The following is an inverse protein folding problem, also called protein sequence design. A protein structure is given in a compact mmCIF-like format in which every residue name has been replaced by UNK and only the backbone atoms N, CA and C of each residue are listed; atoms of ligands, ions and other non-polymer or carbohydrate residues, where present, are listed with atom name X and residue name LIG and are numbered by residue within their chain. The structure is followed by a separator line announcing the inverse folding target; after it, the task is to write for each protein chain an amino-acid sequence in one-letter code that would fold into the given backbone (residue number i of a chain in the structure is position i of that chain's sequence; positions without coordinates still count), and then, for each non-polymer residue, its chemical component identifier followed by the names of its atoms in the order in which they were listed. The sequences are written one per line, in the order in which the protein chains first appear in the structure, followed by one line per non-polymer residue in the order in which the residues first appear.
data_IF_375617464444
#
_entry.id   IF_375617464444
#
_cell.length_a   1.000
_cell.length_b   1.000
_cell.length_c   1.000
_cell.angle_alpha   90.00
_cell.angle_beta   90.00
_cell.angle_gamma   90.00
#
_symmetry.space_group_name_H-M   'P 1'
#
loop_
_entity.id
_entity.type
_entity.pdbx_description
1 polymer ?
#
# COMPACT_ATOMS: atom_id res chain seq x y z
N UNK A 1 -5.64 -48.94 0.07
CA UNK A 1 -4.43 -48.02 1.01
C UNK A 1 -4.04 -47.26 -0.10
N UNK A 2 -3.51 -47.67 -1.19
CA UNK A 2 -2.35 -46.13 -2.32
C UNK A 2 -3.28 -45.36 -2.51
N UNK A 3 -4.16 -45.50 -2.94
CA UNK A 3 -5.80 -43.94 -3.09
C UNK A 3 -5.97 -43.37 -2.39
N UNK A 4 -6.20 -44.31 -0.97
CA UNK A 4 -6.45 -43.48 0.08
C UNK A 4 -5.30 -42.71 0.62
N UNK A 5 -3.87 -42.90 0.64
CA UNK A 5 -3.06 -42.17 0.28
C UNK A 5 -2.80 -41.14 -0.22
N UNK A 6 -3.04 -41.01 -1.29
CA UNK A 6 -3.20 -39.97 -2.32
C UNK A 6 -4.10 -39.37 -2.25
N UNK A 7 -5.06 -39.79 -1.76
CA UNK A 7 -5.70 -38.84 -1.53
C UNK A 7 -5.62 -37.78 -0.26
N UNK A 8 -5.29 -38.66 0.43
CA UNK A 8 -4.53 -37.34 1.80
C UNK A 8 -3.66 -36.39 1.36
N UNK A 9 -2.44 -37.03 0.39
CA UNK A 9 -1.29 -36.35 -0.23
C UNK A 9 -2.03 -34.93 -0.98
N UNK A 10 -3.03 -35.48 -2.11
CA UNK A 10 -3.15 -34.27 -2.65
C UNK A 10 -4.31 -32.98 -1.53
N UNK A 11 -5.10 -33.94 -0.97
CA UNK A 11 -5.58 -32.66 -0.29
C UNK A 11 -4.71 -31.39 0.75
N UNK A 12 -3.54 -32.13 1.54
CA UNK A 12 -2.78 -31.60 1.87
C UNK A 12 -1.89 -30.59 1.32
N UNK A 13 -1.58 -30.87 -0.28
CA UNK A 13 -1.53 -29.75 -1.07
C UNK A 13 -2.56 -28.47 -1.16
N UNK A 14 -3.41 -28.78 -1.64
CA UNK A 14 -4.53 -28.34 -2.05
C UNK A 14 -4.85 -27.41 -0.34
N UNK A 15 -4.76 -27.57 0.29
CA UNK A 15 -5.13 -26.72 1.83
C UNK A 15 -3.63 -25.65 2.25
N UNK A 16 -2.84 -25.37 1.60
CA UNK A 16 -1.86 -24.63 1.64
C UNK A 16 -3.33 -23.15 1.58
N UNK A 17 -3.26 -22.58 3.09
CA UNK A 17 -3.52 -21.45 3.44
C UNK A 17 -2.03 -20.73 3.21
N UNK A 18 -2.12 -19.73 1.91
CA UNK A 18 -0.82 -18.88 2.22
C UNK A 18 -1.47 -17.81 2.46
N UNK A 19 -0.86 -17.76 4.05
CA UNK A 19 -0.71 -16.04 4.99
C UNK A 19 -0.51 -15.09 4.05
N UNK A 20 -1.46 -14.41 3.93
CA UNK A 20 -1.53 -13.30 3.34
C UNK A 20 -0.30 -12.35 3.89
N UNK A 21 0.68 -11.94 3.58
CA UNK A 21 1.60 -11.09 4.34
C UNK A 21 0.54 -9.32 5.08
N UNK A 22 1.21 -9.33 6.46
CA UNK A 22 0.30 -8.48 7.03
C UNK A 22 0.79 -7.43 6.57
N UNK A 23 0.20 -6.72 5.16
CA UNK A 23 0.46 -5.44 5.11
C UNK A 23 -0.55 -4.16 5.76
N UNK A 24 0.62 -3.13 5.81
CA UNK A 24 0.32 -2.16 6.34
C UNK A 24 -0.45 -0.85 5.61
N UNK A 25 0.25 -1.02 4.29
CA UNK A 25 -0.18 -0.29 2.75
C UNK A 25 -0.34 -0.51 2.11
N UNK A 26 -1.03 -0.61 0.95
CA UNK A 26 -1.43 -1.11 -0.61
C UNK A 26 0.18 -0.39 -1.33
N UNK A 27 -0.07 -1.74 -2.14
CA UNK A 27 1.30 -1.58 -3.22
C UNK A 27 1.16 -1.55 -4.29
N UNK A 28 2.55 -1.69 -5.55
CA UNK A 28 1.58 -1.94 -6.92
C UNK A 28 1.42 -3.35 -7.01
N UNK A 29 1.45 -4.12 -5.63
CA UNK A 29 1.38 -5.45 -6.18
C UNK A 29 -0.61 -5.28 -6.26
N UNK A 30 -0.83 -5.03 -4.78
CA UNK A 30 -2.21 -4.99 -4.20
C UNK A 30 -2.73 -4.13 -5.63
N UNK A 31 -1.92 -3.02 -5.97
CA UNK A 31 -3.22 -2.14 -7.23
C UNK A 31 -2.98 -3.13 -8.69
N UNK A 32 -1.65 -3.79 -9.05
CA UNK A 32 -1.85 -4.69 -9.83
C UNK A 32 -2.89 -5.90 -10.06
N UNK A 33 -2.90 -6.67 -8.97
CA UNK A 33 -4.12 -7.44 -8.37
C UNK A 33 -5.55 -6.92 -9.34
N UNK A 34 -5.72 -5.61 -9.26
CA UNK A 34 -7.05 -5.56 -9.15
C UNK A 34 -8.07 -5.63 -10.91
N UNK A 35 -7.10 -5.60 -11.42
CA UNK A 35 -7.01 -5.95 -12.71
C UNK A 35 -6.87 -7.99 -13.20
N UNK A 36 -6.32 -8.14 -12.88
CA UNK A 36 -6.01 -9.62 -12.70
C UNK A 36 -7.10 -10.57 -12.19
N UNK A 37 -7.71 -10.31 -11.73
CA UNK A 37 -8.71 -11.23 -10.72
C UNK A 37 -9.76 -11.41 -11.82
N UNK A 38 -9.79 -12.35 -12.53
CA UNK A 38 -10.77 -13.32 -13.62
C UNK A 38 -12.52 -12.72 -13.09
N UNK A 39 -13.08 -12.43 -14.08
CA UNK A 39 -14.14 -11.60 -13.87
C UNK A 39 -14.52 -10.12 -13.70
N UNK A 40 -13.27 -9.81 -13.40
CA UNK A 40 -13.68 -8.34 -13.26
C UNK A 40 -13.76 -7.35 -14.11
N UNK A 41 -15.20 -6.89 -14.70
CA UNK A 41 -15.37 -5.47 -15.63
C UNK A 41 -14.37 -3.85 -15.66
N UNK A 42 -13.52 -3.82 -16.62
CA UNK A 42 -13.22 -2.33 -16.66
C UNK A 42 -14.09 -0.90 -15.94
N UNK A 43 -14.68 -1.23 -15.71
CA UNK A 43 -15.85 -0.56 -15.01
C UNK A 43 -16.13 -0.62 -13.68
N UNK A 44 -15.62 -2.30 -13.32
CA UNK A 44 -15.69 -2.66 -11.82
C UNK A 44 -14.20 -2.37 -11.54
N UNK A 45 -13.15 -2.47 -12.19
CA UNK A 45 -11.85 -1.84 -11.89
C UNK A 45 -11.43 -0.55 -11.72
N UNK A 46 -12.22 0.47 -12.50
CA UNK A 46 -12.66 2.14 -12.21
C UNK A 46 -13.15 2.24 -10.96
N UNK A 47 -14.18 1.33 -10.49
CA UNK A 47 -14.75 1.78 -9.09
C UNK A 47 -13.62 1.44 -8.38
N UNK A 48 -13.07 0.77 -7.84
CA UNK A 48 -12.57 0.20 -6.74
C UNK A 48 -11.67 0.68 -6.80
N UNK A 49 -10.50 1.08 -7.54
CA UNK A 49 -9.58 2.30 -7.63
C UNK A 49 -9.91 3.89 -7.42
N UNK A 50 -10.82 3.87 -8.16
CA UNK A 50 -11.56 5.89 -7.42
C UNK A 50 -12.03 5.12 -6.23
N UNK A 51 -12.77 4.80 -5.82
CA UNK A 51 -13.11 4.33 -4.27
C UNK A 51 -11.70 4.37 -3.38
N UNK A 52 -11.06 3.55 -3.37
CA UNK A 52 -9.38 3.91 -3.37
C UNK A 52 -8.86 5.14 -2.90
N UNK A 53 -8.80 5.46 -3.55
CA UNK A 53 -7.82 6.98 -4.38
C UNK A 53 -9.22 8.58 -3.53
N UNK A 54 -10.60 8.12 -3.71
CA UNK A 54 -11.32 9.14 -2.78
C UNK A 54 -11.05 9.39 -1.27
N UNK A 55 -10.85 7.83 -0.75
CA UNK A 55 -11.15 7.51 0.64
C UNK A 55 -10.03 7.90 1.05
N UNK A 56 -9.01 7.89 0.59
CA UNK A 56 -7.69 8.29 0.65
C UNK A 56 -7.76 9.89 0.76
N UNK A 57 -8.38 10.59 -0.40
CA UNK A 57 -8.44 12.20 -0.05
C UNK A 57 -9.53 12.54 1.17
N UNK A 58 -10.43 12.04 1.04
CA UNK A 58 -11.64 12.39 2.16
C UNK A 58 -10.84 11.99 3.70
N UNK A 59 -9.71 10.95 3.97
CA UNK A 59 -9.06 10.81 4.70
C UNK A 59 -8.55 12.01 5.24
N UNK A 60 -7.37 12.87 4.04
CA UNK A 60 -6.37 13.55 4.15
C UNK A 60 -7.20 14.75 4.75
N UNK A 61 -8.16 15.05 3.60
CA UNK A 61 -9.34 16.40 4.35
C UNK A 61 -9.33 16.17 5.51
N UNK A 62 -10.17 15.32 6.37
CA UNK A 62 -10.47 14.99 7.50
C UNK A 62 -9.43 15.26 8.56
N UNK A 63 -8.28 14.82 8.12
CA UNK A 63 -7.20 15.52 9.25
C UNK A 63 -6.53 16.17 8.60
N UNK A 64 -6.54 17.30 7.96
CA UNK A 64 -6.43 18.47 7.78
C UNK A 64 -7.17 19.34 8.12
N UNK A 65 -8.67 19.18 8.53
CA UNK A 65 -9.36 20.23 9.26
C UNK A 65 -9.13 19.59 10.53
N UNK A 66 -9.18 19.04 11.06
CA UNK A 66 -8.73 18.27 12.18
C UNK A 66 -7.41 19.09 12.69
N UNK A 67 -6.41 19.04 12.12
CA UNK A 67 -5.06 19.63 12.43
C UNK A 67 -5.27 21.41 12.52
N UNK A 68 -6.13 22.07 11.28
CA UNK A 68 -6.62 23.13 11.43
C UNK A 68 -6.82 24.05 12.20
N UNK A 69 -8.30 23.01 13.11
CA UNK A 69 -8.55 23.31 14.22
C UNK A 69 -8.19 23.71 15.47
N UNK A 70 -6.41 23.39 15.52
CA UNK A 70 -5.62 23.27 16.48
C UNK A 70 -4.59 24.50 16.58
N UNK A 71 -4.23 24.23 15.22
CA UNK A 71 -3.33 25.12 14.74
C UNK A 71 -3.31 25.48 13.32
N UNK A 72 -3.82 26.74 12.57
CA UNK A 72 -3.92 26.49 11.15
C UNK A 72 -2.64 26.81 10.35
N UNK A 73 -1.92 27.35 10.33
CA UNK A 73 -0.36 27.53 9.95
C UNK A 73 -0.06 25.89 10.29
N UNK A 74 0.46 25.23 10.70
CA UNK A 74 0.57 24.27 11.02
C UNK A 74 0.03 22.77 9.94
N UNK A 75 -1.02 22.90 9.97
CA UNK A 75 -1.95 22.64 8.84
C UNK A 75 -1.81 22.71 7.70
N UNK A 76 -1.76 24.03 7.36
CA UNK A 76 -1.20 24.52 5.89
C UNK A 76 0.03 24.29 5.17
N UNK A 77 0.72 23.91 6.41
CA UNK A 77 2.25 23.66 6.59
C UNK A 77 2.73 21.93 5.78
N UNK A 78 1.91 21.12 7.19
CA UNK A 78 1.45 20.06 6.99
C UNK A 78 0.98 19.28 5.14
N UNK A 79 -0.17 20.17 5.29
CA UNK A 79 -0.68 19.37 3.71
C UNK A 79 -0.38 20.57 2.71
N UNK A 80 0.90 20.86 2.67
CA UNK A 80 1.13 21.93 1.16
C UNK A 80 1.38 21.05 0.12
N UNK A 81 1.36 19.68 0.13
CA UNK A 81 1.36 19.31 -1.44
C UNK A 81 -0.02 18.97 -1.97
N UNK A 82 0.17 19.79 -3.07
CA UNK A 82 -0.51 19.64 -4.13
C UNK A 82 -0.99 18.30 -4.67
N UNK A 83 -2.18 17.80 -4.07
CA UNK A 83 -2.75 16.17 -5.46
C UNK A 83 -4.10 16.50 -6.10
N UNK A 84 -4.56 17.52 -6.53
CA UNK A 84 -5.54 18.34 -6.86
C UNK A 84 -4.99 18.66 -8.32
N UNK A 85 -3.61 18.06 -8.85
CA UNK A 85 -3.32 18.78 -10.24
C UNK A 85 -3.98 17.50 -11.42
N UNK A 86 -3.83 16.35 -10.80
CA UNK A 86 -4.40 15.39 -11.79
C UNK A 86 -5.90 15.40 -11.62
N UNK A 87 -7.13 14.88 -12.70
CA UNK A 87 -8.39 14.00 -12.26
C UNK A 87 -8.19 12.69 -11.87
N UNK A 88 -9.01 11.63 -10.45
CA UNK A 88 -9.09 10.66 -10.44
C UNK A 88 -8.54 9.70 -11.52
N UNK A 89 -9.09 9.97 -12.54
CA UNK A 89 -8.85 8.82 -13.48
C UNK A 89 -7.56 9.00 -14.60
N UNK A 90 -7.05 10.35 -14.24
CA UNK A 90 -6.05 10.46 -14.66
C UNK A 90 -4.64 9.69 -13.87
N UNK A 91 -5.23 10.68 -12.51
CA UNK A 91 -3.77 9.96 -10.97
C UNK A 91 -4.27 8.44 -11.27
N UNK A 92 -4.82 7.54 -12.07
CA UNK A 92 -5.58 6.23 -11.67
C UNK A 92 -4.75 5.52 -13.07
N UNK A 93 -4.42 6.47 -14.40
CA UNK A 93 -3.40 5.92 -15.44
C UNK A 93 -2.12 5.75 -15.33
N UNK A 94 -2.00 7.35 -14.51
CA UNK A 94 -0.20 7.26 -14.01
C UNK A 94 0.18 6.47 -13.01
N UNK A 95 -0.48 5.78 -11.81
CA UNK A 95 -0.13 4.70 -11.50
C UNK A 95 -0.15 3.51 -11.96
N UNK A 96 -0.68 3.27 -13.13
CA UNK A 96 -1.09 1.67 -13.97
C UNK A 96 0.21 1.80 -14.49
N UNK A 97 0.69 3.14 -15.27
CA UNK A 97 2.04 3.46 -15.70
C UNK A 97 3.41 3.28 -14.72
N UNK A 98 3.34 4.10 -13.55
CA UNK A 98 4.25 3.95 -12.59
C UNK A 98 4.58 2.82 -12.27
N UNK A 99 3.20 1.53 -11.67
CA UNK A 99 3.53 0.47 -11.69
C UNK A 99 4.01 -1.18 -12.98
N UNK A 100 3.76 -0.16 -13.77
CA UNK A 100 4.24 -1.20 -15.11
C UNK A 100 6.19 -1.36 -14.67
N UNK A 101 6.70 -0.95 -14.18
CA UNK A 101 8.31 -0.76 -13.91
C UNK A 101 7.71 -2.02 -12.37
N UNK A 102 9.37 -2.67 -12.36
CA UNK A 102 9.12 -3.64 -11.30
C UNK A 102 9.62 -3.10 -10.15
N UNK A 103 10.27 -2.21 -10.08
CA UNK A 103 11.03 -1.46 -9.18
C UNK A 103 10.41 -0.53 -8.79
N UNK A 104 9.01 -0.20 -8.83
CA UNK A 104 8.37 0.76 -8.06
C UNK A 104 6.79 -0.25 -7.29
N UNK A 105 6.90 -1.45 -7.58
CA UNK A 105 5.82 -2.22 -7.32
C UNK A 105 5.61 -2.64 -5.57
N UNK A 106 6.85 -1.85 -5.15
CA UNK A 106 6.99 -2.14 -3.53
C UNK A 106 6.85 -0.77 -3.13
N UNK A 107 6.72 0.40 -3.99
CA UNK A 107 6.56 1.76 -3.18
C UNK A 107 4.91 1.68 -2.92
N UNK A 108 4.19 2.21 -1.72
CA UNK A 108 3.08 2.57 -1.79
C UNK A 108 2.28 2.80 -2.53
N UNK A 109 1.12 2.80 -2.65
CA UNK A 109 0.10 3.51 -3.42
C UNK A 109 -0.07 4.98 -2.86
N UNK A 110 -0.25 5.51 -1.44
CA UNK A 110 -0.28 6.74 -1.30
C UNK A 110 0.85 7.60 -1.53
N UNK A 111 2.08 6.83 -1.56
CA UNK A 111 3.45 7.71 -2.27
C UNK A 111 3.37 8.00 -3.74
N UNK A 112 2.94 6.73 -4.16
CA UNK A 112 2.94 7.01 -6.05
C UNK A 112 1.67 7.75 -5.94
N UNK A 113 0.61 8.45 -5.26
CA UNK A 113 -0.10 9.64 -5.67
C UNK A 113 0.70 10.83 -5.47
N UNK A 114 1.79 11.11 -4.21
CA UNK A 114 2.31 12.01 -4.18
C UNK A 114 3.14 12.33 -5.35
N UNK A 115 4.59 11.20 -6.16
CA UNK A 115 4.93 11.22 -7.30
C UNK A 115 4.34 10.92 -8.30
N UNK A 116 3.31 10.71 -9.06
CA UNK A 116 2.48 10.96 -9.84
C UNK A 116 2.33 12.11 -10.08
N UNK A 117 1.99 12.96 -8.92
CA UNK A 117 1.26 14.06 -9.17
C UNK A 117 2.37 15.21 -9.05
N UNK A 118 3.49 14.96 -8.69
CA UNK A 118 4.55 15.57 -8.50
C UNK A 118 5.56 15.58 -10.69
N UNK A 119 5.27 14.29 -10.58
CA UNK A 119 5.68 13.95 -12.05
C UNK A 119 5.05 15.22 -13.10
N UNK A 120 3.49 15.09 -12.55
CA UNK A 120 2.16 15.73 -13.47
C UNK A 120 3.12 17.44 -13.62
N UNK A 121 3.26 17.60 -12.40
CA UNK A 121 3.80 19.20 -11.84
C UNK A 121 5.29 19.22 -12.98
N UNK A 122 6.00 18.55 -12.97
CA UNK A 122 7.00 18.83 -13.98
C UNK A 122 8.23 19.21 -12.48
N UNK A 123 7.82 18.75 -11.41
CA UNK A 123 9.08 18.65 -10.41
C UNK A 123 10.29 18.51 -11.03
N UNK A 124 11.32 18.54 -10.64
CA UNK A 124 12.92 18.54 -11.33
C UNK A 124 12.68 17.03 -10.71
N UNK A 125 12.98 16.01 -11.91
CA UNK A 125 13.70 14.47 -11.75
C UNK A 125 14.36 14.10 -10.80
N UNK A 126 15.31 14.58 -10.38
CA UNK A 126 16.52 14.63 -9.20
C UNK A 126 15.75 14.67 -7.79
N UNK A 127 14.40 15.72 -7.62
CA UNK A 127 13.71 15.54 -6.37
C UNK A 127 12.49 14.27 -6.60
N UNK A 128 12.19 14.10 -7.52
CA UNK A 128 11.32 12.66 -7.64
C UNK A 128 12.29 11.55 -7.04
N UNK A 129 13.30 11.48 -7.74
CA UNK A 129 14.12 10.30 -7.39
C UNK A 129 14.57 10.12 -5.80
N UNK A 130 14.96 11.51 -5.53
CA UNK A 130 15.20 11.20 -4.00
C UNK A 130 13.87 11.13 -3.30
N UNK A 131 12.58 11.54 -3.57
CA UNK A 131 11.98 10.86 -2.58
C UNK A 131 11.26 9.59 -2.58
N UNK A 132 11.41 8.96 -4.38
CA UNK A 132 11.32 7.79 -4.19
C UNK A 132 12.46 6.52 -3.26
N UNK A 133 13.20 7.26 -3.36
CA UNK A 133 14.27 6.52 -2.54
C UNK A 133 14.24 6.47 -1.17
N UNK A 134 13.43 8.05 -0.36
CA UNK A 134 13.63 8.14 0.71
C UNK A 134 12.05 7.13 0.95
N UNK A 135 10.99 7.09 0.01
CA UNK A 135 9.73 6.41 0.23
C UNK A 135 10.18 5.10 0.53
N UNK A 136 11.36 4.40 -0.43
CA UNK A 136 11.56 2.73 -0.34
C UNK A 136 12.52 2.62 0.97
N UNK A 137 13.16 3.42 1.66
CA UNK A 137 13.79 3.25 2.49
C UNK A 137 13.14 3.30 4.16
N UNK A 138 12.11 3.66 3.96
CA UNK A 138 11.03 4.51 4.82
C UNK A 138 10.43 2.80 5.24
N UNK A 139 9.65 2.28 3.97
CA UNK A 139 8.53 1.40 4.26
C UNK A 139 9.79 0.08 4.59
N UNK A 140 10.58 0.20 3.94
CA UNK A 140 11.93 -1.11 4.19
C UNK A 140 11.61 -1.51 5.78
N UNK A 141 12.34 0.10 6.43
CA UNK A 141 12.29 0.32 7.87
C UNK A 141 11.23 0.26 8.55
N UNK A 142 9.69 0.27 8.22
CA UNK A 142 8.48 0.26 9.09
C UNK A 142 8.17 -1.70 8.82
N UNK A 143 8.31 -1.82 7.55
CA UNK A 143 8.52 -3.55 7.74
C UNK A 143 8.98 -4.21 8.69
N UNK A 144 10.53 -3.80 8.67
CA UNK A 144 11.18 -4.52 9.37
C UNK A 144 11.17 -4.29 11.08
N UNK A 145 10.51 -3.09 11.25
CA UNK A 145 10.50 -2.67 12.53
C UNK A 145 9.32 -3.26 13.19
N UNK A 146 7.80 -3.20 12.14
CA UNK A 146 6.97 -4.14 12.73
C UNK A 146 7.20 -5.68 12.35
N UNK A 147 8.21 -6.40 12.01
CA UNK A 147 8.51 -7.58 11.84
C UNK A 147 9.01 -8.41 13.47
N UNK A 148 10.31 -7.01 13.50
CA UNK A 148 10.96 -6.93 14.97
C UNK A 148 9.68 -7.03 16.12
N UNK A 149 9.00 -6.23 16.44
CA UNK A 149 8.16 -5.87 17.47
C UNK A 149 7.13 -7.24 17.41
N UNK A 150 6.54 -7.95 16.23
CA UNK A 150 5.83 -8.95 16.17
C UNK A 150 6.42 -10.14 17.01
N UNK A 151 7.81 -10.19 16.51
CA UNK A 151 8.93 -11.46 16.62
C UNK A 151 8.84 -11.47 18.38
N UNK A 152 9.34 -10.10 19.27
CA UNK A 152 9.31 -9.74 20.42
C UNK A 152 8.14 -10.14 21.49
N UNK A 153 6.48 -9.73 20.88
CA UNK A 153 5.36 -9.80 21.30
C UNK A 153 5.59 -11.42 21.62
N UNK A 154 5.67 -12.35 19.99
CA UNK A 154 5.44 -13.85 20.39
C UNK A 154 6.58 -14.52 21.14
N UNK A 155 7.49 -13.75 21.60
CA UNK A 155 8.45 -14.27 22.71
C UNK A 155 8.09 -14.13 23.95
N UNK A 156 7.33 -13.01 24.37
CA UNK A 156 7.10 -12.80 25.85
C UNK A 156 5.81 -13.56 25.33
N UNK A 157 4.81 -13.91 24.81
CA UNK A 157 3.34 -14.85 25.31
C UNK A 157 4.23 -16.08 25.15
N UNK A 158 5.45 -16.64 24.80
CA UNK A 158 5.80 -17.82 24.89
C UNK A 158 6.47 -17.72 26.25
N UNK A 159 7.20 -16.68 27.07
CA UNK A 159 7.83 -16.69 27.80
C UNK A 159 7.26 -17.12 29.09
N UNK A 160 6.03 -16.00 28.58
CA UNK A 160 4.89 -15.98 29.39
C UNK A 160 3.81 -17.57 30.01
N UNK A 161 4.12 -18.17 29.26
CA UNK A 161 3.40 -19.70 29.20
C UNK A 161 3.76 -20.50 29.98
N UNK A 162 5.52 -20.47 29.73
CA UNK A 162 6.47 -21.35 30.91
C UNK A 162 6.94 -20.89 32.14
N UNK A 163 6.00 -19.56 32.36
CA UNK A 163 6.71 -19.15 33.86
C UNK A 163 4.80 -19.61 35.03
N UNK A 164 4.34 -20.62 34.32
CA UNK A 164 3.29 -21.24 35.52
C UNK A 164 3.80 -22.42 36.25
#
# INVERSE_FOLDING_TARGET
MKYLLCTLFISSLLSQVLEKQNKLLWDGTDWNSIERKADVSEKSVYRIKSAYLNGLLDGRLYYYLKAWTVEQEFADSLYSDKLDYLTTKETIRQLDRFYEERLMVYVPVISAIIIVHMQAEQVPKRVIDLYIDETKYWINRLTLDMEEEGMRKLLELKQSKYVK
#
